data_IF_188655465492
#
_entry.id   IF_188655465492
#
_cell.length_a   1.000
_cell.length_b   1.000
_cell.length_c   1.000
_cell.angle_alpha   90.00
_cell.angle_beta   90.00
_cell.angle_gamma   90.00
#
_symmetry.space_group_name_H-M   'P 1'
#
loop_
_entity.id
_entity.type
_entity.pdbx_description
1 polymer ?
#
# COMPACT_ATOMS: atom_id res chain seq x y z
N UNK A 1 10.31 -0.59 -12.32
CA UNK A 1 9.77 -1.55 -13.03
C UNK A 1 10.59 -3.08 -12.38
N UNK A 2 12.10 -3.24 -12.97
CA UNK A 2 13.05 -4.41 -13.33
C UNK A 2 13.24 -4.63 -11.93
N UNK A 3 14.05 -3.81 -10.93
CA UNK A 3 14.73 -3.89 -9.84
C UNK A 3 13.87 -4.41 -8.68
N UNK A 4 12.58 -4.31 -8.75
CA UNK A 4 11.82 -4.61 -7.24
C UNK A 4 11.12 -5.72 -7.94
N UNK A 5 10.60 -5.59 -9.49
CA UNK A 5 9.79 -7.49 -9.44
C UNK A 5 11.23 -8.82 -9.85
N UNK A 6 11.93 -8.16 -9.96
CA UNK A 6 13.85 -8.94 -9.67
C UNK A 6 13.69 -9.75 -8.28
N UNK A 7 13.59 -8.77 -7.58
CA UNK A 7 13.34 -9.24 -6.29
C UNK A 7 12.12 -9.78 -5.57
N UNK A 8 11.28 -9.80 -5.81
CA UNK A 8 9.95 -10.34 -5.54
C UNK A 8 9.62 -11.98 -6.05
N UNK A 9 10.23 -11.84 -7.57
CA UNK A 9 10.51 -12.73 -8.61
C UNK A 9 11.59 -13.94 -7.74
N UNK A 10 12.47 -13.01 -7.89
CA UNK A 10 13.88 -14.12 -6.84
C UNK A 10 13.15 -14.39 -5.05
N UNK A 11 12.21 -13.74 -4.51
CA UNK A 11 12.34 -14.31 -3.33
C UNK A 11 11.00 -15.45 -3.53
N UNK A 12 10.25 -15.36 -4.18
CA UNK A 12 9.22 -16.55 -4.84
C UNK A 12 9.98 -17.79 -5.23
N UNK A 13 10.96 -17.50 -6.17
CA UNK A 13 11.66 -18.64 -6.37
C UNK A 13 12.60 -19.26 -5.48
N UNK A 14 13.21 -18.51 -4.88
CA UNK A 14 14.03 -18.83 -3.71
C UNK A 14 13.04 -19.97 -2.30
N UNK A 15 12.13 -19.03 -2.45
CA UNK A 15 10.58 -20.34 -1.39
C UNK A 15 10.35 -21.18 -2.38
N UNK A 16 10.18 -21.41 -3.05
CA UNK A 16 9.48 -22.81 -4.29
C UNK A 16 11.02 -23.82 -4.00
N UNK A 17 12.14 -23.21 -4.66
CA UNK A 17 13.36 -24.09 -4.46
C UNK A 17 13.88 -24.66 -3.11
N UNK A 18 13.76 -23.89 -2.04
CA UNK A 18 13.75 -23.89 -0.74
C UNK A 18 12.79 -25.01 0.15
N UNK A 19 11.47 -24.93 -0.18
CA UNK A 19 10.71 -25.93 0.08
C UNK A 19 10.48 -27.21 -0.98
N UNK A 20 11.09 -27.02 -1.88
CA UNK A 20 11.25 -28.32 -3.14
C UNK A 20 12.61 -29.06 -2.44
N UNK A 21 13.80 -28.43 -1.69
CA UNK A 21 15.07 -29.10 -1.66
C UNK A 21 14.53 -29.25 -0.21
N UNK A 22 14.12 -28.53 0.84
CA UNK A 22 14.09 -29.31 2.50
C UNK A 22 12.82 -30.53 1.87
N UNK A 23 11.53 -30.54 1.63
CA UNK A 23 10.45 -31.36 1.25
C UNK A 23 11.54 -32.85 0.86
N UNK A 24 12.25 -32.67 -0.35
CA UNK A 24 12.93 -33.60 -0.78
C UNK A 24 13.76 -34.38 0.21
N UNK A 25 14.75 -33.79 0.93
CA UNK A 25 15.67 -34.14 2.28
C UNK A 25 14.87 -34.90 2.98
N UNK A 26 13.86 -34.41 3.97
CA UNK A 26 12.73 -34.63 4.71
C UNK A 26 11.85 -36.06 4.09
N UNK A 27 11.62 -35.86 3.05
CA UNK A 27 11.36 -37.62 2.33
C UNK A 27 12.01 -38.26 2.01
N UNK A 28 13.09 -37.79 1.71
CA UNK A 28 14.37 -39.17 1.54
C UNK A 28 14.16 -39.65 3.14
N UNK A 29 14.65 -39.04 3.61
CA UNK A 29 14.96 -39.72 5.52
C UNK A 29 13.94 -40.37 6.41
N UNK A 30 12.75 -39.79 6.04
CA UNK A 30 11.75 -40.44 6.44
C UNK A 30 11.02 -41.73 6.03
N UNK A 31 10.90 -41.90 4.57
CA UNK A 31 10.15 -42.65 3.79
C UNK A 31 11.37 -43.70 3.04
N UNK A 32 12.66 -43.47 3.36
CA UNK A 32 13.65 -44.01 2.68
C UNK A 32 14.15 -44.55 0.92
N UNK A 33 13.16 -43.32 0.51
CA UNK A 33 12.37 -44.19 -0.93
C UNK A 33 12.55 -42.41 -1.52
N UNK A 34 12.64 -42.27 -3.25
CA UNK A 34 12.21 -40.98 -3.05
C UNK A 34 11.17 -40.58 -3.80
N UNK A 35 10.70 -39.28 -2.63
CA UNK A 35 9.27 -38.61 -1.93
C UNK A 35 9.15 -37.46 -3.29
N UNK A 36 8.26 -38.78 -3.97
CA UNK A 36 7.48 -37.81 -5.34
C UNK A 36 6.73 -36.66 -5.07
N UNK A 37 5.66 -37.07 -3.98
CA UNK A 37 4.93 -35.96 -3.23
C UNK A 37 5.23 -34.87 -2.57
N UNK A 38 6.17 -35.00 -1.93
CA UNK A 38 5.92 -34.01 -0.94
C UNK A 38 6.87 -33.17 -1.16
N UNK A 39 7.56 -32.64 -2.64
CA UNK A 39 7.70 -31.68 -3.16
C UNK A 39 6.60 -30.69 -4.15
N UNK A 40 5.88 -31.70 -4.60
CA UNK A 40 4.56 -31.36 -5.25
C UNK A 40 3.52 -30.45 -4.13
N UNK A 41 3.45 -30.87 -3.23
CA UNK A 41 2.85 -30.16 -1.79
C UNK A 41 3.21 -29.46 -1.62
N UNK A 42 4.73 -29.17 -0.85
CA UNK A 42 4.86 -27.98 -0.87
C UNK A 42 5.24 -26.97 -1.88
N UNK A 43 5.38 -27.29 -2.93
CA UNK A 43 5.73 -26.26 -4.12
C UNK A 43 4.16 -25.42 -4.06
N UNK A 44 3.38 -26.39 -4.20
CA UNK A 44 1.70 -26.08 -4.64
C UNK A 44 1.21 -25.15 -3.31
N UNK A 45 1.25 -25.52 -2.47
CA UNK A 45 0.93 -24.88 -0.82
C UNK A 45 1.83 -23.38 -0.82
N UNK A 46 3.15 -23.94 -1.35
CA UNK A 46 3.62 -21.97 -1.17
C UNK A 46 3.47 -21.49 -2.29
N UNK A 47 2.88 -21.73 -3.30
CA UNK A 47 2.34 -20.94 -4.13
C UNK A 47 0.84 -20.27 -3.56
N UNK A 48 0.37 -21.10 -3.41
CA UNK A 48 -1.28 -21.09 -2.82
C UNK A 48 -0.77 -19.77 -1.65
N UNK A 49 0.07 -19.99 -0.57
CA UNK A 49 0.24 -19.49 0.47
C UNK A 49 0.74 -18.12 0.26
N UNK A 50 1.65 -17.89 -0.61
CA UNK A 50 2.80 -16.54 -0.93
C UNK A 50 2.71 -16.21 -2.27
N UNK A 51 1.76 -16.78 -3.38
CA UNK A 51 1.80 -16.14 -4.81
C UNK A 51 0.39 -15.39 -5.29
N UNK A 52 0.97 -14.39 -5.70
CA UNK A 52 -0.40 -12.87 -6.09
C UNK A 52 -1.34 -14.10 -7.07
N UNK A 53 -1.30 -14.81 -7.71
CA UNK A 53 -2.63 -15.17 -8.86
C UNK A 53 -3.13 -16.54 -7.93
N UNK A 54 -4.08 -16.09 -8.18
CA UNK A 54 -6.07 -17.03 -7.65
C UNK A 54 -5.78 -17.74 -8.62
N UNK A 55 -5.82 -17.38 -10.02
CA UNK A 55 -6.30 -18.35 -10.94
C UNK A 55 -5.79 -19.14 -11.29
N UNK A 56 -4.80 -19.73 -10.83
CA UNK A 56 -4.34 -21.29 -10.95
C UNK A 56 -4.36 -22.18 -9.74
N UNK A 57 -4.86 -21.88 -8.65
CA UNK A 57 -5.09 -22.14 -7.30
C UNK A 57 -6.02 -24.21 -8.04
N UNK A 58 -7.12 -23.91 -8.45
CA UNK A 58 -7.75 -24.88 -8.88
C UNK A 58 -7.07 -25.70 -9.56
N UNK A 59 -6.16 -25.48 -10.48
CA UNK A 59 -5.42 -25.94 -11.57
C UNK A 59 -4.75 -26.90 -10.85
N UNK A 60 -4.01 -26.47 -10.19
CA UNK A 60 -2.83 -26.81 -9.02
C UNK A 60 -3.32 -28.05 -7.91
N UNK A 61 -4.21 -27.49 -7.73
CA UNK A 61 -4.75 -28.51 -6.17
C UNK A 61 -5.14 -29.77 -7.48
N UNK A 62 -6.26 -29.35 -8.14
CA UNK A 62 -6.67 -30.51 -9.62
C UNK A 62 -5.46 -31.26 -10.08
N UNK A 63 -4.46 -30.56 -10.39
CA UNK A 63 -3.05 -31.55 -11.10
C UNK A 63 -2.56 -32.65 -9.92
N UNK A 64 -2.77 -32.28 -8.68
CA UNK A 64 -1.86 -32.99 -7.57
C UNK A 64 -2.52 -34.35 -7.33
N UNK A 65 -4.25 -33.65 -7.36
CA UNK A 65 -5.21 -34.99 -6.45
C UNK A 65 -5.08 -36.16 -7.88
N UNK A 66 -4.95 -35.58 -9.04
CA UNK A 66 -4.92 -36.97 -10.37
C UNK A 66 -3.70 -36.91 -10.14
N UNK A 67 -2.72 -36.22 -10.44
CA UNK A 67 -1.18 -37.03 -10.41
C UNK A 67 -0.97 -37.93 -9.08
N UNK A 68 -1.67 -37.56 -7.92
CA UNK A 68 -1.94 -39.11 -7.14
C UNK A 68 -2.17 -40.39 -7.15
N UNK A 69 -3.45 -39.91 -7.87
CA UNK A 69 -4.38 -40.94 -8.30
C UNK A 69 -3.78 -42.03 -9.21
N UNK A 70 -3.45 -41.16 -10.04
CA UNK A 70 -2.56 -41.85 -11.53
C UNK A 70 -1.33 -42.81 -10.85
N UNK A 71 -0.35 -41.77 -10.04
CA UNK A 71 0.50 -42.60 -9.56
C UNK A 71 0.50 -44.12 -8.94
N UNK A 72 -0.81 -43.59 -7.75
CA UNK A 72 -1.22 -45.12 -7.13
C UNK A 72 -1.60 -46.02 -8.43
N UNK A 73 -2.03 -45.85 -8.81
CA UNK A 73 -2.70 -46.48 -9.37
C UNK A 73 -1.77 -47.40 -10.65
N UNK A 74 -0.96 -46.36 -11.24
CA UNK A 74 0.38 -47.40 -12.05
C UNK A 74 1.49 -48.07 -11.60
N UNK A 75 1.72 -47.58 -10.56
CA UNK A 75 3.37 -47.75 -9.23
C UNK A 75 2.57 -48.76 -8.35
N UNK A 76 3.06 -50.26 -8.70
CA UNK A 76 2.62 -51.23 -7.66
C UNK A 76 3.25 -51.24 -6.37
N UNK A 77 3.95 -50.04 -5.92
CA UNK A 77 4.93 -50.26 -4.81
C UNK A 77 4.40 -49.10 -3.75
N UNK A 78 3.72 -47.95 -4.26
CA UNK A 78 3.16 -46.71 -4.48
C UNK A 78 1.49 -47.16 -3.30
N UNK A 79 2.03 -47.24 -1.82
CA UNK A 79 0.77 -47.21 -1.30
C UNK A 79 -0.35 -46.00 -0.66
N UNK A 80 -1.16 -46.21 -0.63
CA UNK A 80 -1.78 -44.82 -0.56
C UNK A 80 -1.41 -43.79 0.78
N UNK A 81 -0.90 -44.85 2.03
CA UNK A 81 -0.46 -44.61 3.25
C UNK A 81 0.93 -43.71 3.12
N UNK A 82 1.59 -43.62 1.58
CA UNK A 82 3.00 -43.29 1.63
C UNK A 82 2.99 -42.10 1.16
N UNK A 83 1.85 -42.15 -0.04
CA UNK A 83 1.22 -40.92 -0.74
C UNK A 83 1.14 -39.86 0.61
N UNK A 84 0.01 -40.44 1.00
CA UNK A 84 -0.98 -39.65 1.98
C UNK A 84 0.66 -38.67 3.39
N UNK A 85 1.27 -39.55 3.53
CA UNK A 85 2.25 -39.23 4.70
C UNK A 85 3.54 -38.36 3.59
N UNK A 86 3.92 -38.66 2.66
CA UNK A 86 4.37 -37.36 1.48
C UNK A 86 3.78 -36.24 1.41
N UNK A 87 2.62 -35.74 1.51
CA UNK A 87 1.87 -35.04 1.12
C UNK A 87 2.10 -34.37 2.50
N UNK A 88 1.66 -34.95 4.20
CA UNK A 88 1.81 -34.42 5.27
C UNK A 88 3.00 -33.76 5.12
N UNK A 89 4.38 -34.19 4.80
CA UNK A 89 5.25 -33.68 5.04
C UNK A 89 5.74 -32.54 4.31
N UNK A 90 5.32 -32.63 2.86
CA UNK A 90 5.20 -31.45 1.98
C UNK A 90 3.71 -30.17 2.69
N UNK A 91 2.99 -30.58 3.46
CA UNK A 91 2.41 -29.39 3.53
C UNK A 91 2.67 -28.93 4.50
N UNK A 92 3.33 -29.80 5.69
CA UNK A 92 4.50 -28.80 6.79
C UNK A 92 5.48 -28.14 6.72
N UNK A 93 6.11 -28.59 5.38
CA UNK A 93 7.33 -27.72 4.75
C UNK A 93 7.36 -26.47 4.32
N UNK A 94 5.54 -26.76 3.48
CA UNK A 94 5.07 -25.13 3.14
C UNK A 94 4.63 -23.84 4.32
N UNK A 95 4.10 -24.88 5.02
CA UNK A 95 3.59 -24.16 6.30
C UNK A 95 5.51 -23.14 6.67
N UNK A 96 6.14 -24.16 7.32
CA UNK A 96 6.84 -23.90 7.93
C UNK A 96 7.84 -22.83 6.86
N UNK A 97 8.08 -22.81 5.79
CA UNK A 97 8.48 -22.22 4.59
C UNK A 97 8.41 -20.86 4.52
N UNK A 98 6.26 -20.96 4.57
CA UNK A 98 5.66 -19.64 4.47
C UNK A 98 5.83 -18.95 6.01
N UNK A 99 6.02 -19.53 7.09
CA UNK A 99 5.83 -19.18 8.33
C UNK A 99 7.32 -18.14 8.31
N UNK A 100 8.44 -19.14 8.40
CA UNK A 100 9.64 -18.63 8.38
C UNK A 100 9.71 -17.17 7.25
N UNK A 101 9.62 -17.32 6.11
CA UNK A 101 9.83 -16.26 5.34
C UNK A 101 8.45 -15.20 5.91
N UNK A 102 7.85 -15.05 6.47
CA UNK A 102 6.74 -14.50 6.50
C UNK A 102 7.59 -12.77 7.47
N UNK A 103 7.11 -11.21 6.77
CA UNK A 103 8.39 -10.65 7.56
C UNK A 103 7.51 -10.22 8.63
N UNK A 104 8.68 -10.46 9.85
CA UNK A 104 8.46 -10.45 11.52
C UNK A 104 7.83 -8.65 11.27
N UNK A 105 7.41 -7.77 10.42
CA UNK A 105 7.31 -6.38 10.74
C UNK A 105 6.46 -5.87 9.52
N UNK A 106 4.92 -6.54 9.38
CA UNK A 106 3.89 -6.31 8.29
C UNK A 106 3.82 -5.12 8.22
N UNK A 107 3.42 -3.99 9.49
CA UNK A 107 3.21 -2.63 9.20
C UNK A 107 4.80 -1.82 8.70
N UNK A 108 5.24 -1.91 9.27
CA UNK A 108 6.88 -1.66 8.92
C UNK A 108 7.26 -1.64 7.09
N UNK A 109 6.54 -2.43 6.73
CA UNK A 109 6.61 -2.89 5.21
C UNK A 109 5.41 -1.75 4.45
N UNK A 110 4.59 -2.01 4.82
CA UNK A 110 3.56 -0.38 4.49
C UNK A 110 3.94 0.80 4.74
N UNK A 111 4.17 1.41 6.40
CA UNK A 111 4.90 2.17 6.12
C UNK A 111 5.78 2.95 5.24
N UNK A 112 6.89 2.00 4.69
CA UNK A 112 8.00 2.06 4.13
C UNK A 112 7.21 2.19 2.39
N UNK A 113 6.00 1.41 2.32
CA UNK A 113 5.78 1.92 0.61
C UNK A 113 4.72 3.58 0.58
N UNK A 114 4.35 3.59 1.77
CA UNK A 114 3.65 4.79 2.01
C UNK A 114 4.44 6.20 2.13
N UNK A 115 6.09 5.96 2.50
CA UNK A 115 6.64 7.14 2.01
C UNK A 115 7.13 8.05 1.08
N UNK A 116 7.48 6.66 0.15
CA UNK A 116 7.55 7.76 -1.60
C UNK A 116 6.48 8.13 -1.97
N UNK A 117 5.30 7.97 -1.91
CA UNK A 117 4.05 8.70 -1.88
C UNK A 117 3.75 9.66 -1.39
N UNK A 118 4.54 9.83 0.02
CA UNK A 118 3.68 11.34 0.78
C UNK A 118 4.98 12.20 0.10
N UNK A 119 5.89 11.66 -0.22
CA UNK A 119 7.31 12.41 -0.85
C UNK A 119 7.01 13.20 -1.70
N UNK A 120 6.90 12.42 -2.50
CA UNK A 120 6.23 13.11 -4.04
C UNK A 120 4.85 14.01 -4.40
N UNK A 121 3.88 13.82 -3.12
CA UNK A 121 2.67 14.79 -2.75
C UNK A 121 3.33 15.96 -2.19
N UNK A 122 4.39 16.03 -1.64
CA UNK A 122 5.03 17.11 -0.78
C UNK A 122 5.85 17.83 -1.21
N UNK A 123 6.60 17.50 -2.02
CA UNK A 123 7.14 17.92 -2.98
C UNK A 123 6.63 19.05 -4.39
N UNK A 124 5.47 18.20 -5.24
CA UNK A 124 4.82 18.76 -5.90
C UNK A 124 3.08 19.73 -5.21
N UNK A 125 2.96 19.62 -4.18
CA UNK A 125 2.43 20.54 -3.71
C UNK A 125 3.14 21.44 -3.34
N UNK A 126 4.27 21.56 -2.73
CA UNK A 126 5.22 22.92 -2.26
C UNK A 126 5.46 23.79 -3.96
N UNK A 127 5.93 22.93 -4.88
CA UNK A 127 6.49 23.97 -5.87
C UNK A 127 5.02 23.99 -6.80
N UNK A 128 3.66 23.79 -6.62
CA UNK A 128 2.62 24.26 -7.27
C UNK A 128 2.38 25.69 -6.34
N UNK A 129 2.52 25.91 -5.11
CA UNK A 129 2.51 27.05 -4.18
C UNK A 129 3.37 27.74 -4.73
N UNK A 130 4.57 27.32 -4.79
CA UNK A 130 5.56 28.49 -4.96
C UNK A 130 5.33 29.16 -6.55
N UNK A 131 4.63 28.36 -7.33
CA UNK A 131 4.53 28.90 -8.81
C UNK A 131 3.62 29.65 -9.06
N UNK A 132 2.23 29.50 -7.98
CA UNK A 132 1.10 29.83 -7.84
C UNK A 132 1.37 31.51 -7.40
N UNK A 133 2.67 31.67 -6.24
CA UNK A 133 3.28 32.70 -5.55
C UNK A 133 3.95 33.66 -6.59
N UNK A 134 4.76 33.26 -7.74
CA UNK A 134 5.12 34.17 -8.48
C UNK A 134 4.63 33.74 -10.00
N UNK A 135 3.22 33.33 -10.35
CA UNK A 135 2.67 33.40 -11.24
C UNK A 135 3.34 32.60 -12.80
N UNK A 136 4.03 31.78 -12.20
CA UNK A 136 5.00 31.02 -13.25
C UNK A 136 3.94 30.02 -13.65
N UNK A 137 3.23 29.89 -15.02
CA UNK A 137 2.39 29.15 -15.58
C UNK A 137 2.75 27.54 -15.83
N UNK A 138 4.04 27.69 -16.38
CA UNK A 138 5.13 26.82 -16.89
C UNK A 138 5.26 25.95 -15.64
N UNK A 139 6.16 26.37 -14.74
CA UNK A 139 6.63 25.64 -13.60
C UNK A 139 5.22 25.12 -12.73
N UNK A 140 4.25 25.58 -12.61
CA UNK A 140 3.01 24.97 -12.30
C UNK A 140 2.24 24.08 -12.35
N UNK A 141 2.83 24.00 -14.17
CA UNK A 141 1.96 22.92 -15.24
C UNK A 141 3.17 21.44 -15.08
N UNK A 142 4.13 21.95 -14.84
CA UNK A 142 5.34 21.11 -14.65
C UNK A 142 5.14 20.34 -13.36
N UNK A 143 5.02 20.69 -12.45
CA UNK A 143 4.49 20.58 -10.75
C UNK A 143 3.06 19.21 -10.75
N UNK A 144 2.34 20.26 -11.56
CA UNK A 144 0.96 19.00 -11.92
C UNK A 144 1.17 18.32 -12.72
N UNK A 145 1.83 18.03 -13.60
CA UNK A 145 2.16 16.55 -14.55
C UNK A 145 2.83 15.83 -13.58
N UNK A 146 3.92 16.43 -12.97
CA UNK A 146 4.95 15.43 -11.94
C UNK A 146 3.81 14.96 -10.85
N UNK A 147 3.17 15.02 -10.57
CA UNK A 147 1.80 14.26 -9.38
C UNK A 147 1.43 12.87 -10.34
N UNK A 148 1.50 12.49 -11.48
CA UNK A 148 1.13 11.53 -12.30
C UNK A 148 1.79 10.32 -11.74
N UNK A 149 3.75 10.78 -11.67
CA UNK A 149 4.67 9.68 -11.44
C UNK A 149 4.04 9.19 -10.08
N UNK A 150 3.21 9.65 -8.92
CA UNK A 150 2.45 8.99 -7.99
C UNK A 150 2.10 8.07 -8.31
N UNK A 151 1.30 7.66 -9.23
CA UNK A 151 0.49 6.32 -9.60
C UNK A 151 1.28 5.26 -9.99
N UNK A 152 2.50 4.97 -9.98
CA UNK A 152 3.78 4.02 -9.86
C UNK A 152 4.14 3.77 -8.52
N UNK A 153 3.94 4.77 -7.66
CA UNK A 153 4.11 4.35 -6.05
C UNK A 153 3.06 4.20 -5.43
N UNK A 154 1.84 4.49 -5.74
CA UNK A 154 0.39 3.95 -5.44
C UNK A 154 0.04 2.42 -6.01
N UNK A 155 0.28 2.28 -6.91
CA UNK A 155 0.30 0.77 -7.42
C UNK A 155 1.44 -0.42 -6.24
N UNK A 156 2.49 0.24 -6.05
CA UNK A 156 3.48 -0.07 -5.16
C UNK A 156 3.21 -0.08 -3.88
N UNK A 157 2.23 0.74 -3.11
CA UNK A 157 1.92 0.56 -2.17
C UNK A 157 0.73 -0.60 -1.90
N UNK A 158 -0.10 -0.68 -3.57
CA UNK A 158 -1.18 -1.22 -3.24
C UNK A 158 -0.83 -2.94 -3.40
N UNK A 159 -0.16 -3.31 -4.44
CA UNK A 159 0.76 -4.39 -4.18
C UNK A 159 1.24 -4.63 -2.61
N UNK A 160 1.55 -4.12 -2.08
CA UNK A 160 2.23 -4.43 -0.54
C UNK A 160 1.03 -4.52 0.44
N UNK A 161 0.11 -3.80 0.37
CA UNK A 161 -1.02 -4.23 1.10
C UNK A 161 -2.08 -5.31 0.57
N UNK A 162 -1.27 -5.43 -1.12
CA UNK A 162 -2.28 -7.16 -0.60
C UNK A 162 -1.62 -8.38 -0.44
N UNK A 163 -0.03 -7.99 -0.56
CA UNK A 163 0.67 -8.99 0.00
C UNK A 163 1.08 -9.02 1.35
N UNK A 164 1.19 -8.01 2.24
CA UNK A 164 0.58 -7.81 3.83
C UNK A 164 -0.86 -8.76 4.59
N UNK A 165 -1.89 -8.16 3.94
CA UNK A 165 -3.21 -8.84 3.86
C UNK A 165 -3.40 -9.96 3.62
N UNK A 166 -2.13 -10.97 2.45
CA UNK A 166 -2.14 -12.16 2.78
C UNK A 166 -0.93 -12.81 3.50
N UNK A 167 -0.43 -12.36 4.12
CA UNK A 167 0.88 -12.94 5.30
C UNK A 167 -0.12 -12.64 6.84
N UNK A 168 -1.03 -11.74 6.88
CA UNK A 168 -1.03 -11.54 8.10
C UNK A 168 -1.88 -12.80 9.08
N UNK A 169 -1.80 -13.78 8.14
CA UNK A 169 -2.91 -14.95 8.84
C UNK A 169 -2.02 -15.97 9.34
N UNK A 170 -0.64 -15.49 9.34
CA UNK A 170 0.25 -16.03 9.59
C UNK A 170 1.12 -15.27 10.69
N UNK A 171 1.10 -14.24 10.91
CA UNK A 171 2.11 -12.78 12.07
C UNK A 171 0.92 -12.55 13.09
N UNK A 172 1.61 -12.84 14.35
CA UNK A 172 1.52 -12.39 16.06
C UNK A 172 0.67 -11.26 15.75
N UNK A 173 0.76 -10.35 14.71
CA UNK A 173 0.15 -8.79 14.63
C UNK A 173 -1.06 -8.67 15.45
N UNK A 174 -1.26 -7.68 16.08
CA UNK A 174 -2.91 -8.01 16.37
C UNK A 174 -3.61 -7.27 15.24
N UNK A 175 -4.78 -8.07 15.23
CA UNK A 175 -5.36 -8.14 13.36
C UNK A 175 -5.81 -6.71 13.50
N UNK A 176 -6.00 -5.60 14.73
CA UNK A 176 -6.18 -4.24 14.81
C UNK A 176 -5.05 -3.43 13.82
N UNK A 177 -4.25 -3.67 14.66
CA UNK A 177 -3.03 -3.00 14.72
C UNK A 177 -2.65 -2.84 12.66
N UNK A 178 -2.79 -3.91 12.26
CA UNK A 178 -2.96 -4.36 10.71
C UNK A 178 -4.35 -2.90 9.90
N UNK A 179 -5.29 -3.48 10.42
CA UNK A 179 -6.51 -3.34 9.86
C UNK A 179 -6.28 -1.65 9.83
N UNK A 180 -5.76 -1.16 10.86
CA UNK A 180 -5.66 0.53 11.43
C UNK A 180 -4.44 0.81 10.24
N UNK A 181 -3.47 0.32 10.02
CA UNK A 181 -2.75 0.73 9.10
C UNK A 181 -3.02 0.48 7.35
N UNK A 182 -3.79 -0.25 7.21
CA UNK A 182 -4.49 -0.77 5.88
C UNK A 182 -5.50 0.40 5.83
N UNK A 183 -6.28 0.49 6.62
CA UNK A 183 -6.87 2.03 5.95
C UNK A 183 -6.19 2.97 6.17
N UNK A 184 -5.47 3.68 6.82
CA UNK A 184 -4.14 4.69 6.62
C UNK A 184 -4.07 4.68 5.13
N UNK A 185 -3.45 3.69 4.71
CA UNK A 185 -2.77 3.45 3.45
C UNK A 185 -4.16 3.49 2.27
N UNK A 186 -5.04 3.30 2.34
CA UNK A 186 -6.68 3.71 1.89
C UNK A 186 -6.60 5.28 2.01
N UNK A 187 -6.69 5.37 3.04
CA UNK A 187 -7.37 7.19 3.41
C UNK A 187 -6.22 8.04 2.05
N UNK A 188 -4.89 7.20 2.28
CA UNK A 188 -4.29 8.35 1.33
C UNK A 188 -4.10 8.57 0.44
N UNK A 189 -5.23 6.99 -0.33
CA UNK A 189 -5.00 6.85 -1.46
C UNK A 189 -6.10 7.50 -2.34
N UNK A 190 -7.26 8.39 -1.35
CA UNK A 190 -7.98 9.13 -1.05
C UNK A 190 -7.62 10.66 -1.58
N UNK A 191 -6.84 10.73 -0.41
CA UNK A 191 -6.12 12.09 -0.29
C UNK A 191 -5.07 12.45 -1.67
N UNK A 192 -4.21 11.33 -2.16
CA UNK A 192 -3.92 11.36 -3.62
C UNK A 192 -4.90 12.04 -4.92
N UNK A 193 -6.15 11.41 -4.83
CA UNK A 193 -6.75 11.64 -5.84
C UNK A 193 -7.15 13.26 -5.70
N UNK A 194 -7.30 13.65 -4.51
CA UNK A 194 -8.22 15.01 -4.28
C UNK A 194 -7.18 16.36 -4.49
N UNK A 195 -5.91 15.59 -3.84
CA UNK A 195 -4.53 16.70 -4.08
C UNK A 195 -4.40 16.86 -5.58
N UNK A 196 -4.24 15.92 -6.83
CA UNK A 196 -4.54 15.73 -7.75
C UNK A 196 -5.21 16.74 -8.67
N UNK A 197 -6.71 16.23 -8.17
CA UNK A 197 -8.00 17.08 -8.51
C UNK A 197 -7.77 19.00 -8.09
N UNK A 198 -7.46 18.71 -6.86
CA UNK A 198 -6.89 20.11 -6.53
C UNK A 198 -5.56 20.98 -7.80
N UNK A 199 -4.52 20.10 -7.60
CA UNK A 199 -3.79 20.76 -8.52
C UNK A 199 -4.16 20.75 -10.01
N UNK A 200 -4.91 20.27 -10.69
CA UNK A 200 -5.30 20.38 -11.61
C UNK A 200 -6.13 21.59 -11.73
N UNK A 201 -7.00 21.66 -10.84
CA UNK A 201 -8.13 22.89 -10.45
C UNK A 201 -7.49 24.49 -10.78
N UNK A 202 -5.97 24.20 -9.63
CA UNK A 202 -5.19 25.62 -9.47
C UNK A 202 -4.49 25.70 -10.48
N UNK A 203 -3.82 25.24 -11.42
CA UNK A 203 -3.35 25.20 -12.52
C UNK A 203 -4.18 25.88 -13.77
N UNK A 204 -5.68 25.08 -14.09
CA UNK A 204 -6.18 25.05 -15.23
C UNK A 204 -6.85 26.55 -14.97
N UNK A 205 -7.60 26.50 -14.13
CA UNK A 205 -8.53 27.43 -13.92
C UNK A 205 -8.18 29.06 -13.70
N UNK A 206 -6.93 28.94 -12.00
CA UNK A 206 -6.56 30.14 -11.86
C UNK A 206 -5.33 30.44 -12.90
N UNK A 207 -4.49 29.91 -13.10
CA UNK A 207 -3.50 30.29 -13.69
C UNK A 207 -3.74 30.10 -15.04
N UNK A 208 -3.71 29.50 -15.87
CA UNK A 208 -4.03 29.33 -17.41
C UNK A 208 -5.04 29.98 -17.62
N UNK A 209 -6.66 30.22 -17.19
CA UNK A 209 -7.52 31.15 -17.52
C UNK A 209 -7.27 32.78 -17.13
N UNK A 210 -6.07 32.98 -15.92
CA UNK A 210 -5.66 34.28 -15.71
C UNK A 210 -6.80 34.49 -14.48
N UNK A 211 -8.00 33.94 -13.99
CA UNK A 211 -8.71 33.75 -12.55
C UNK A 211 -8.04 34.65 -11.56
N UNK A 212 -8.08 35.25 -10.57
CA UNK A 212 -7.49 36.09 -9.89
C UNK A 212 -6.90 35.13 -8.74
N UNK A 213 -5.70 34.67 -8.19
CA UNK A 213 -4.96 33.78 -7.19
C UNK A 213 -5.61 34.01 -6.03
N UNK A 214 -6.42 33.05 -5.69
CA UNK A 214 -6.66 33.82 -3.80
C UNK A 214 -5.60 34.06 -2.75
N UNK A 215 -5.70 34.53 -2.12
CA UNK A 215 -4.00 34.83 -1.87
C UNK A 215 -3.78 33.53 -0.72
N UNK A 216 -5.57 32.88 0.06
CA UNK A 216 -4.51 32.05 1.03
C UNK A 216 -5.03 30.62 0.11
N UNK A 217 -4.40 30.68 -1.23
CA UNK A 217 -4.55 29.44 -1.70
C UNK A 217 -2.79 28.94 -1.83
N UNK A 218 -2.16 29.76 -2.00
CA UNK A 218 -0.60 29.01 -1.57
C UNK A 218 -0.20 28.45 -0.39
N UNK A 219 -1.02 29.68 0.55
CA UNK A 219 -0.51 29.04 2.45
C UNK A 219 -1.09 27.85 2.46
N UNK A 220 -2.00 27.60 2.00
CA UNK A 220 -3.28 26.31 2.03
C UNK A 220 -2.21 25.28 1.33
N UNK A 221 -2.07 25.66 0.39
CA UNK A 221 -0.62 24.59 -0.56
C UNK A 221 0.36 24.36 0.59
N UNK A 222 1.11 25.03 0.73
CA UNK A 222 1.93 25.51 1.62
C UNK A 222 2.27 24.77 3.35
N UNK A 223 0.93 24.58 3.35
CA UNK A 223 0.13 24.23 5.05
C UNK A 223 0.08 22.29 4.66
N UNK A 224 -0.18 22.71 3.79
CA UNK A 224 -0.55 21.01 3.26
C UNK A 224 0.68 20.40 2.70
N UNK A 225 1.83 20.71 1.89
CA UNK A 225 2.79 19.97 2.02
C UNK A 225 4.08 19.71 3.10
N UNK A 226 3.52 21.08 3.86
CA UNK A 226 4.27 21.02 5.02
C UNK A 226 3.82 19.25 6.49
N UNK A 227 2.33 19.82 6.42
CA UNK A 227 2.11 18.21 6.73
C UNK A 227 2.23 17.54 6.11
N UNK A 228 2.01 17.19 4.99
CA UNK A 228 2.60 15.71 4.43
C UNK A 228 4.19 15.45 4.22
N UNK A 229 5.31 16.35 4.47
CA UNK A 229 6.46 16.25 5.11
C UNK A 229 6.23 15.25 6.59
N UNK A 230 6.02 15.92 7.23
CA UNK A 230 5.88 15.67 8.79
C UNK A 230 4.75 14.36 8.60
N UNK A 231 3.43 14.26 8.02
CA UNK A 231 3.25 12.58 8.58
C UNK A 231 4.34 11.73 7.49
N UNK A 232 4.94 11.93 6.50
CA UNK A 232 6.20 10.84 6.19
C UNK A 232 6.88 10.48 7.21
N UNK A 233 7.72 11.55 7.19
CA UNK A 233 8.81 11.40 8.86
C UNK A 233 8.21 10.73 10.26
N UNK A 234 6.73 10.70 10.35
CA UNK A 234 6.58 10.05 11.36
C UNK A 234 6.18 8.64 11.15
N UNK A 235 5.93 8.52 9.54
CA UNK A 235 5.71 7.24 9.06
C UNK A 235 7.26 5.75 9.87
N UNK A 236 7.78 6.20 9.75
CA UNK A 236 8.90 5.57 10.62
C UNK A 236 8.83 5.43 11.74
N UNK A 237 8.39 6.19 12.83
CA UNK A 237 7.84 6.20 14.02
C UNK A 237 7.13 5.16 14.49
N UNK A 238 7.03 4.06 15.74
CA UNK A 238 6.32 3.60 16.35
C UNK A 238 4.88 4.12 16.75
N UNK A 239 3.98 3.88 16.47
CA UNK A 239 2.56 5.21 16.78
C UNK A 239 1.64 5.34 15.42
N UNK A 240 0.62 6.11 15.95
CA UNK A 240 0.11 7.11 15.09
C UNK A 240 0.78 8.59 15.04
N UNK A 241 0.28 8.93 13.95
CA UNK A 241 1.19 10.00 13.57
C UNK A 241 0.41 10.94 14.27
N UNK A 242 1.17 12.20 15.07
CA UNK A 242 0.51 13.35 16.17
C UNK A 242 0.86 14.30 15.29
N UNK A 243 2.10 14.85 14.97
CA UNK A 243 2.92 15.99 14.85
C UNK A 243 2.31 16.82 13.24
N UNK A 244 1.88 15.57 12.08
CA UNK A 244 1.37 16.23 11.20
C UNK A 244 -0.09 16.89 11.16
N UNK A 245 -0.31 16.45 12.34
CA UNK A 245 -2.23 16.63 12.70
C UNK A 245 -2.21 18.39 12.59
N UNK A 246 -1.72 18.71 13.59
CA UNK A 246 -2.10 20.37 13.45
C UNK A 246 -1.61 21.24 12.27
N UNK A 247 -0.65 20.40 11.48
CA UNK A 247 -0.09 20.96 10.22
C UNK A 247 -1.18 21.27 8.94
N UNK A 248 -2.09 19.59 8.83
CA UNK A 248 -2.99 19.44 8.40
C UNK A 248 -4.07 20.61 8.69
N UNK A 249 -4.50 20.18 9.90
CA UNK A 249 -5.94 21.61 10.50
C UNK A 249 -5.54 22.74 10.23
N UNK A 250 -4.38 23.04 10.07
CA UNK A 250 -3.53 24.35 9.78
C UNK A 250 -4.18 24.79 7.68
N UNK A 251 -3.77 23.85 7.14
CA UNK A 251 -4.08 23.61 6.00
C UNK A 251 -5.78 23.65 5.88
N UNK A 252 -6.60 22.95 6.51
CA UNK A 252 -8.12 22.87 6.21
C UNK A 252 -8.25 24.95 6.97
N UNK A 253 -7.58 25.63 7.74
CA UNK A 253 -8.18 26.79 8.32
C UNK A 253 -7.82 27.76 6.64
N UNK A 254 -6.78 27.58 6.12
CA UNK A 254 -6.39 28.09 4.71
C UNK A 254 -7.56 28.03 4.11
N UNK A 255 -8.48 26.94 3.90
CA UNK A 255 -9.77 26.62 3.02
C UNK A 255 -10.76 27.40 3.51
N UNK A 256 -11.11 27.49 4.62
CA UNK A 256 -11.98 28.50 5.63
C UNK A 256 -11.73 30.26 4.85
N UNK A 257 -10.44 30.36 5.07
CA UNK A 257 -9.90 32.04 4.79
C UNK A 257 -10.42 31.82 3.13
N UNK A 258 -10.47 30.71 2.28
CA UNK A 258 -10.33 31.25 1.09
C UNK A 258 -11.82 30.63 1.01
N UNK A 259 -13.01 30.05 1.30
CA UNK A 259 -14.09 29.88 1.62
C UNK A 259 -14.89 31.57 2.12
N UNK A 260 -13.97 32.19 3.12
CA UNK A 260 -14.91 33.73 3.25
C UNK A 260 -14.86 34.62 2.62
N UNK A 261 -14.11 34.13 0.87
CA UNK A 261 -13.95 35.49 0.16
C UNK A 261 -15.05 34.97 -1.36
N UNK A 262 -15.20 35.75 -2.06
CA UNK A 262 -15.91 35.40 -3.19
C UNK A 262 -15.32 34.49 -4.07
N UNK A 263 -15.33 33.15 -4.32
CA UNK A 263 -14.52 32.49 -5.15
C UNK A 263 -15.48 32.43 -6.49
N UNK A 264 -14.57 32.25 -7.44
CA UNK A 264 -14.85 32.04 -8.83
C UNK A 264 -15.22 30.29 -8.63
N UNK A 265 -15.64 29.72 -10.04
CA UNK A 265 -16.02 28.16 -9.66
C UNK A 265 -14.88 27.70 -9.48
N UNK A 266 -13.35 27.59 -10.46
CA UNK A 266 -12.55 26.92 -10.23
C UNK A 266 -11.55 27.16 -9.08
N UNK A 267 -11.66 28.17 -8.09
CA UNK A 267 -11.36 28.29 -6.55
C UNK A 267 -12.30 27.42 -5.74
N UNK A 268 -13.58 27.41 -6.50
CA UNK A 268 -14.47 26.92 -5.05
C UNK A 268 -14.45 25.21 -5.17
N UNK A 269 -13.95 24.79 -6.03
CA UNK A 269 -13.78 23.16 -6.51
C UNK A 269 -12.25 23.05 -5.75
N UNK A 270 -11.39 24.06 -6.10
CA UNK A 270 -9.67 24.12 -5.12
C UNK A 270 -10.38 23.98 -4.05
N UNK A 271 -11.40 24.61 -3.39
CA UNK A 271 -11.71 24.69 -1.91
C UNK A 271 -11.99 23.73 -1.40
N UNK A 272 -13.04 22.66 -2.47
CA UNK A 272 -13.83 21.43 -1.90
C UNK A 272 -13.09 20.56 -1.90
N UNK A 273 -11.70 20.20 -3.03
CA UNK A 273 -10.85 19.05 -3.51
C UNK A 273 -9.78 19.33 -1.61
N UNK A 274 -9.22 20.59 -1.77
CA UNK A 274 -8.46 20.65 -0.13
C UNK A 274 -9.03 20.19 0.99
N UNK A 275 -10.12 20.19 1.01
CA UNK A 275 -10.96 20.01 2.39
C UNK A 275 -10.82 18.55 2.06
N UNK A 276 -11.25 18.13 1.43
CA UNK A 276 -11.41 16.70 1.41
C UNK A 276 -10.16 15.95 1.80
N UNK A 277 -9.15 16.52 0.67
CA UNK A 277 -8.08 16.12 0.64
C UNK A 277 -6.99 15.94 2.27
N UNK A 278 -7.48 17.11 3.05
CA UNK A 278 -7.36 17.30 4.22
C UNK A 278 -7.47 16.06 5.19
N UNK A 279 -9.44 16.26 5.40
CA UNK A 279 -9.99 15.19 5.65
C UNK A 279 -9.76 14.07 6.14
N UNK A 280 -9.15 13.23 4.57
CA UNK A 280 -8.59 12.26 4.20
C UNK A 280 -7.15 11.89 5.38
N UNK A 281 -6.24 13.05 4.45
CA UNK A 281 -5.40 12.55 5.56
C UNK A 281 -5.00 12.77 6.95
N UNK A 282 -6.10 13.41 7.73
CA UNK A 282 -6.79 13.41 8.76
C UNK A 282 -6.66 11.98 9.46
N UNK A 283 -7.75 11.34 8.81
CA UNK A 283 -8.38 10.10 8.93
C UNK A 283 -6.82 9.02 8.64
N UNK A 284 -6.12 9.19 8.03
CA UNK A 284 -4.83 8.49 7.77
C UNK A 284 -3.81 8.23 9.13
N UNK A 285 -4.25 9.66 9.82
CA UNK A 285 -3.04 9.68 10.71
C UNK A 285 -4.09 8.72 12.19
N UNK A 286 -4.96 8.15 11.65
CA UNK A 286 -6.15 6.87 12.42
C UNK A 286 -6.88 8.15 13.49
N UNK A 287 -7.36 9.20 13.16
CA UNK A 287 -8.45 10.07 13.81
C UNK A 287 -10.06 9.52 13.09
N UNK A 288 -10.59 8.89 13.89
CA UNK A 288 -11.92 8.52 13.45
C UNK A 288 -12.58 9.98 12.30
N UNK A 289 -13.80 9.47 11.21
CA UNK A 289 -14.18 10.39 10.45
C UNK A 289 -14.84 11.90 11.18
N UNK A 290 -15.75 11.71 12.45
CA UNK A 290 -16.53 12.18 12.83
C UNK A 290 -15.76 13.16 13.47
N UNK A 291 -14.28 12.59 14.16
CA UNK A 291 -13.21 13.56 15.09
C UNK A 291 -12.54 14.48 14.24
N UNK A 292 -12.37 14.27 12.48
CA UNK A 292 -11.27 14.73 11.69
C UNK A 292 -12.51 15.71 11.69
N UNK A 293 -13.45 15.62 10.94
CA UNK A 293 -14.69 16.51 10.73
C UNK A 293 -14.77 17.87 11.73
N UNK A 294 -14.90 17.02 12.88
CA UNK A 294 -15.25 18.13 14.30
C UNK A 294 -14.20 19.00 14.16
N UNK A 295 -12.62 18.24 14.02
CA UNK A 295 -11.55 19.42 13.97
C UNK A 295 -11.17 20.18 13.18
N UNK A 296 -11.90 19.72 11.75
CA UNK A 296 -12.05 21.15 10.83
C UNK A 296 -12.84 22.26 10.67
N UNK A 297 -14.03 21.58 11.82
CA UNK A 297 -14.90 22.34 11.88
C UNK A 297 -15.25 23.45 13.07
N UNK A 298 -14.15 23.07 14.01
CA UNK A 298 -14.23 23.50 15.21
C UNK A 298 -13.15 24.75 14.74
N UNK A 299 -13.15 26.11 15.39
CA UNK A 299 -12.42 27.22 15.86
C UNK A 299 -11.37 26.83 16.36
N UNK A 300 -10.54 26.69 16.23
CA UNK A 300 -9.65 26.40 18.27
C UNK A 300 -9.14 27.52 18.39
N UNK A 301 -10.09 27.98 19.19
CA UNK A 301 -9.95 28.65 20.47
C UNK A 301 -9.05 27.93 21.81
N UNK A 302 -7.58 27.78 22.11
CA UNK A 302 -6.84 28.37 22.81
C UNK A 302 -5.75 28.72 22.85
#
# INVERSE_FOLDING_TARGET
>A
MRKLFLSESGLTLVQVGASALVSIGIGYVVERSFPLFAPLVAVTLVQVLCAPHRRGLWLFLFGEVNGALVTTMFIPHFSTRHAALSALIGAFVAIAVAYLSTPRNPVRRVNEAIEPVLSLLSINTRAIAAALRSGDTAAAGTAVFALNDVDHELNRLQDVLRQVRRSAIWSRVSRRNLAENVNSAREIGFAVRDIRTLARHAWWGVLRTGEPVPPALPQMLEALADGLAVLRDEMHRDGQPHEARPLLISAGRWVDVMRSQPLSISAATVAASADAAVLDLLIATGVPLNDADQMLRRPSYS
#
